data_IF_943111390228
#
_entry.id   IF_943111390228
#
_cell.length_a   1.000
_cell.length_b   1.000
_cell.length_c   1.000
_cell.angle_alpha   90.00
_cell.angle_beta   90.00
_cell.angle_gamma   90.00
#
_symmetry.space_group_name_H-M   'P 1'
#
loop_
_entity.id
_entity.type
_entity.pdbx_description
1 polymer ?
#
# COMPACT_ATOMS: atom_id res chain seq x y z
N UNK A 1 -2.03 8.33 -3.23
CA UNK A 1 -1.87 6.99 -2.93
C UNK A 1 -2.40 6.97 -1.56
N UNK A 2 -3.73 5.99 -1.89
CA UNK A 2 -4.48 5.71 -0.33
C UNK A 2 -4.58 4.28 -0.58
N UNK A 3 -4.35 3.64 0.51
CA UNK A 3 -4.57 2.25 1.26
C UNK A 3 -5.22 1.71 2.45
N UNK A 4 -5.95 0.45 1.95
CA UNK A 4 -6.88 0.12 3.06
C UNK A 4 -8.22 0.67 2.76
N UNK A 5 -8.85 0.02 3.63
CA UNK A 5 -10.31 0.62 4.09
C UNK A 5 -10.54 1.90 4.28
N UNK A 6 -9.58 2.21 5.26
CA UNK A 6 -10.05 3.70 6.16
C UNK A 6 -9.11 4.53 5.04
N UNK A 7 -8.83 4.44 3.70
CA UNK A 7 -7.67 5.09 2.88
C UNK A 7 -6.59 5.67 3.48
N UNK A 8 -5.85 4.90 4.02
CA UNK A 8 -4.60 5.77 4.72
C UNK A 8 -3.40 6.47 3.44
N UNK A 9 -2.83 7.22 4.11
CA UNK A 9 -1.97 8.08 2.93
C UNK A 9 -0.30 7.85 3.29
N UNK A 10 0.07 8.18 2.16
CA UNK A 10 1.66 7.69 2.81
C UNK A 10 2.51 8.10 3.75
N UNK A 11 3.01 7.49 4.64
CA UNK A 11 3.91 8.25 5.85
C UNK A 11 4.95 9.15 5.21
N UNK A 12 5.64 10.22 6.12
CA UNK A 12 6.39 11.24 5.58
C UNK A 12 6.37 11.19 4.36
N UNK A 13 5.28 11.61 3.81
CA UNK A 13 4.71 12.19 2.90
C UNK A 13 5.34 12.02 1.01
N UNK A 14 6.35 10.99 1.26
CA UNK A 14 6.95 10.44 0.16
C UNK A 14 7.40 8.85 0.23
N UNK A 15 7.14 8.21 -1.06
CA UNK A 15 7.90 6.75 -0.76
C UNK A 15 9.13 6.95 -1.31
N UNK A 16 10.03 5.70 -1.87
CA UNK A 16 11.48 5.88 -1.73
C UNK A 16 11.53 4.35 -3.20
N UNK A 17 12.82 4.66 -4.09
CA UNK A 17 12.61 3.77 -5.28
C UNK A 17 13.62 2.63 -4.42
N UNK A 18 13.49 1.07 -4.64
CA UNK A 18 14.44 0.44 -4.20
C UNK A 18 14.02 -0.94 -4.95
N UNK A 19 15.23 -1.49 -5.58
CA UNK A 19 14.95 -3.07 -6.47
C UNK A 19 14.50 -3.77 -5.45
N UNK A 20 13.33 -4.39 -5.65
CA UNK A 20 13.09 -5.40 -4.18
C UNK A 20 12.85 -6.90 -4.58
N UNK A 21 12.94 -6.88 -5.76
CA UNK A 21 12.82 -8.28 -5.99
C UNK A 21 13.98 -8.94 -6.82
N UNK A 22 14.85 -7.67 -7.66
CA UNK A 22 16.21 -8.11 -7.82
C UNK A 22 16.29 -8.37 -9.49
N UNK A 23 15.38 -7.70 -10.09
CA UNK A 23 15.06 -7.79 -11.55
C UNK A 23 16.14 -6.79 -12.12
N UNK A 24 16.49 -5.96 -11.71
CA UNK A 24 17.13 -4.49 -12.17
C UNK A 24 16.00 -3.30 -12.32
N UNK A 25 15.11 -3.65 -12.19
CA UNK A 25 13.85 -2.41 -12.11
C UNK A 25 13.65 -1.70 -10.92
N UNK A 26 13.51 -0.05 -10.63
CA UNK A 26 13.27 0.19 -9.56
C UNK A 26 11.92 0.00 -9.58
N UNK A 27 11.45 -0.27 -8.18
CA UNK A 27 9.80 -0.43 -7.53
C UNK A 27 9.64 0.76 -6.84
N UNK A 28 8.61 1.46 -6.80
CA UNK A 28 8.08 2.46 -6.06
C UNK A 28 7.59 1.83 -4.34
N UNK A 29 8.59 1.84 -3.49
CA UNK A 29 8.05 1.50 -2.03
C UNK A 29 7.01 2.47 -1.43
N UNK A 30 5.86 2.20 -0.92
CA UNK A 30 5.19 3.26 0.02
C UNK A 30 5.35 2.57 1.32
N UNK A 31 5.22 3.31 2.59
CA UNK A 31 4.83 3.31 3.72
C UNK A 31 3.51 3.66 4.28
N UNK A 32 3.11 2.97 4.97
CA UNK A 32 1.41 3.74 5.61
C UNK A 32 1.55 3.13 7.44
N UNK A 33 0.59 4.05 8.21
CA UNK A 33 0.71 3.93 9.34
C UNK A 33 -0.34 2.74 9.47
N UNK A 34 0.16 1.18 10.12
CA UNK A 34 -1.05 0.32 9.75
C UNK A 34 -2.19 0.52 10.54
N UNK A 35 -2.12 1.44 11.75
CA UNK A 35 -3.62 1.68 12.46
C UNK A 35 -4.08 2.57 11.59
N UNK A 36 -3.92 3.38 10.40
CA UNK A 36 -4.31 4.39 9.86
C UNK A 36 -4.94 3.39 8.60
N UNK A 37 -4.29 2.51 8.25
CA UNK A 37 -5.24 1.53 6.53
C UNK A 37 -6.80 1.09 6.61
N UNK A 38 -7.17 1.08 8.24
CA UNK A 38 -8.46 0.21 8.80
C UNK A 38 -8.57 -0.99 8.41
N UNK A 39 -7.49 -1.84 7.58
CA UNK A 39 -7.55 -3.03 7.61
C UNK A 39 -7.49 -3.96 9.05
N UNK A 40 -8.57 -4.70 9.45
CA UNK A 40 -8.68 -5.30 10.55
C UNK A 40 -8.64 -6.57 10.95
N UNK A 41 -8.37 -7.29 11.73
CA UNK A 41 -8.22 -8.47 12.18
C UNK A 41 -9.19 -9.33 11.40
N UNK A 42 -8.46 -10.40 10.72
CA UNK A 42 -9.32 -10.97 10.14
C UNK A 42 -9.57 -11.30 8.96
N UNK A 43 -9.18 -9.44 7.79
CA UNK A 43 -8.80 -9.20 6.74
C UNK A 43 -8.17 -9.60 6.03
N UNK A 44 -8.34 -10.38 4.44
CA UNK A 44 -7.67 -11.43 3.93
C UNK A 44 -7.55 -10.70 2.72
N UNK A 45 -7.72 -9.72 1.98
CA UNK A 45 -7.44 -8.68 0.62
C UNK A 45 -7.34 -7.23 2.08
N UNK A 46 -6.17 -6.49 1.01
CA UNK A 46 -5.91 -5.19 0.95
C UNK A 46 -5.73 -4.46 -0.45
N UNK A 47 -6.40 -3.18 -0.60
CA UNK A 47 -6.65 -2.50 -1.34
C UNK A 47 -5.40 -0.86 -1.50
N UNK A 48 -5.06 -0.76 -2.66
CA UNK A 48 -4.47 0.52 -2.81
C UNK A 48 -4.97 1.18 -3.95
N UNK A 49 -5.42 2.37 -3.96
CA UNK A 49 -5.70 3.38 -5.17
C UNK A 49 -4.92 4.29 -4.92
N UNK A 50 -4.71 5.23 -6.28
CA UNK A 50 -4.09 6.86 -7.06
C UNK A 50 -4.05 6.98 -8.10
N UNK A 51 -3.37 7.64 -8.20
CA UNK A 51 -3.21 8.44 -9.98
C UNK A 51 -1.67 8.71 -10.25
N UNK A 52 -0.75 8.03 -11.28
CA UNK A 52 0.49 8.54 -11.44
C UNK A 52 0.72 10.37 -11.56
N UNK A 53 1.59 10.53 -12.08
CA UNK A 53 2.35 11.46 -12.29
C UNK A 53 0.70 12.45 -13.61
N UNK A 54 1.01 11.56 -14.57
CA UNK A 54 -0.41 12.15 -15.79
C UNK A 54 -1.75 11.96 -14.89
N UNK A 55 -2.03 11.86 -13.65
CA UNK A 55 -3.61 12.01 -12.98
C UNK A 55 -4.42 10.75 -14.24
N UNK A 56 -3.23 9.39 -14.54
CA UNK A 56 -4.03 8.12 -14.65
C UNK A 56 -4.46 7.43 -13.45
N UNK A 57 -6.16 7.40 -13.08
CA UNK A 57 -6.30 6.08 -11.96
C UNK A 57 -5.49 5.19 -12.06
N UNK A 58 -5.30 5.07 -11.01
CA UNK A 58 -4.71 3.18 -10.77
C UNK A 58 -5.58 2.66 -9.39
N UNK A 59 -6.21 1.39 -9.40
CA UNK A 59 -6.42 0.60 -8.37
C UNK A 59 -5.92 -0.16 -8.36
N UNK A 60 -5.17 -1.41 -7.51
CA UNK A 60 -4.58 -2.52 -7.03
C UNK A 60 -5.76 -3.20 -5.71
N UNK A 61 -5.43 -4.85 -5.58
CA UNK A 61 -5.94 -5.96 -4.57
C UNK A 61 -5.25 -6.71 -4.37
N UNK A 62 -4.56 -7.31 -3.11
CA UNK A 62 -3.83 -8.51 -3.17
C UNK A 62 -4.06 -8.97 -2.04
N UNK A 63 -4.17 -10.56 -1.65
CA UNK A 63 -4.37 -11.18 -0.54
C UNK A 63 -3.57 -10.36 0.80
N UNK A 64 -3.52 -10.52 1.42
CA UNK A 64 -2.84 -10.31 2.73
C UNK A 64 -3.37 -11.20 3.87
N UNK A 65 -2.36 -11.78 5.00
CA UNK A 65 -2.33 -12.36 6.54
C UNK A 65 -2.31 -11.71 7.29
N UNK A 66 -3.32 -10.99 7.94
CA UNK A 66 -3.22 -9.80 9.43
C UNK A 66 -2.98 -10.74 10.49
N UNK A 67 -2.03 -10.15 10.85
CA UNK A 67 -0.90 -11.53 12.07
C UNK A 67 -0.13 -10.05 13.11
N UNK A 68 -0.24 -10.81 14.51
CA UNK A 68 -1.17 -11.37 15.17
C UNK A 68 -2.24 -11.25 15.74
N UNK A 69 -3.58 -11.72 15.08
CA UNK A 69 -4.84 -11.21 15.55
C UNK A 69 -4.80 -11.77 17.13
N UNK A 70 -4.75 -10.60 18.27
CA UNK A 70 -5.30 -10.87 19.47
C UNK A 70 -6.82 -10.24 19.66
#
# INVERSE_FOLDING_TARGET
MQFGPAGATITNGSGHLEDVDGDGDLDLVLHFLTGATGIACGDDTASLSGETFEGQPIAGSDSVRTVPCK
#
